data_IF_708201588385
#
_entry.id   IF_708201588385
#
_cell.length_a   1.000
_cell.length_b   1.000
_cell.length_c   1.000
_cell.angle_alpha   90.00
_cell.angle_beta   90.00
_cell.angle_gamma   90.00
#
_symmetry.space_group_name_H-M   'P 1'
#
loop_
_entity.id
_entity.type
_entity.pdbx_description
1 polymer ?
#
# COMPACT_ATOMS: atom_id res chain seq x y z
N UNK A 1 -14.54 1.40 -10.50
CA UNK A 1 -13.43 0.08 -10.66
C UNK A 1 -12.50 0.30 -11.82
N UNK A 2 -10.95 0.33 -11.59
CA UNK A 2 -10.08 0.08 -13.07
C UNK A 2 -9.95 -1.15 -13.53
N UNK A 3 -9.77 -0.80 -14.85
CA UNK A 3 -9.98 -2.31 -15.61
C UNK A 3 -8.05 -1.97 -15.98
N UNK A 4 -7.37 -2.97 -15.51
CA UNK A 4 -6.06 -2.92 -16.40
C UNK A 4 -6.49 -3.63 -17.86
N UNK A 5 -5.56 -3.17 -18.86
CA UNK A 5 -5.30 -3.69 -19.88
C UNK A 5 -3.64 -4.57 -19.86
N UNK A 6 -3.10 -5.44 -20.35
CA UNK A 6 -2.39 -5.98 -20.94
C UNK A 6 -1.70 -5.77 -22.13
N UNK A 7 -1.04 -4.77 -22.01
CA UNK A 7 -1.20 -3.95 -23.25
C UNK A 7 0.52 -4.44 -23.71
N UNK A 8 0.32 -4.49 -25.29
CA UNK A 8 1.59 -4.76 -26.34
C UNK A 8 1.18 -4.35 -27.51
N UNK A 9 2.35 -4.23 -28.08
CA UNK A 9 1.98 -3.89 -29.90
C UNK A 9 1.08 -4.81 -30.81
N UNK A 10 1.34 -6.10 -30.42
CA UNK A 10 0.78 -6.99 -31.26
C UNK A 10 -1.07 -7.47 -30.95
N UNK A 11 -1.72 -6.06 -30.19
CA UNK A 11 -2.61 -6.05 -30.04
C UNK A 11 -3.47 -5.35 -31.20
N UNK A 12 -4.37 -6.06 -31.41
CA UNK A 12 -5.85 -5.50 -32.85
C UNK A 12 -6.14 -4.08 -32.41
N UNK A 13 -5.51 -3.66 -34.23
CA UNK A 13 -5.61 -2.05 -33.75
C UNK A 13 -6.97 -1.65 -33.57
N UNK A 14 -8.02 -2.03 -33.61
CA UNK A 14 -9.28 -1.73 -33.26
C UNK A 14 -9.64 -1.68 -31.61
N UNK A 15 -8.94 -2.55 -31.07
CA UNK A 15 -8.87 -2.75 -29.87
C UNK A 15 -8.00 -1.65 -28.95
N UNK A 16 -6.80 -0.99 -29.84
CA UNK A 16 -5.86 -0.11 -28.86
C UNK A 16 -6.43 1.35 -29.26
N UNK A 17 -7.28 1.39 -30.55
CA UNK A 17 -8.38 2.77 -30.47
C UNK A 17 -10.07 2.63 -29.67
N UNK A 18 -10.28 1.62 -29.26
CA UNK A 18 -11.18 1.39 -28.24
C UNK A 18 -10.67 1.78 -26.71
N UNK A 19 -9.75 1.39 -26.28
CA UNK A 19 -9.02 1.27 -24.96
C UNK A 19 -8.65 2.94 -24.90
N UNK A 20 -7.76 3.57 -26.13
CA UNK A 20 -7.68 4.83 -26.26
C UNK A 20 -8.84 5.91 -25.48
N UNK A 21 -9.93 5.69 -26.70
CA UNK A 21 -10.89 6.46 -26.37
C UNK A 21 -11.75 6.38 -25.24
N UNK A 22 -11.81 5.02 -24.25
CA UNK A 22 -12.57 4.54 -23.47
C UNK A 22 -11.28 5.29 -22.28
N UNK A 23 -10.02 5.35 -22.38
CA UNK A 23 -9.50 6.51 -21.65
C UNK A 23 -9.36 7.87 -21.48
N UNK A 24 -9.91 8.03 -22.22
CA UNK A 24 -10.38 9.62 -22.52
C UNK A 24 -11.59 9.97 -22.04
N UNK A 25 -12.46 9.36 -22.53
CA UNK A 25 -13.38 9.23 -21.87
C UNK A 25 -13.92 9.29 -20.70
N UNK A 26 -13.33 8.22 -20.01
CA UNK A 26 -13.46 7.71 -18.60
C UNK A 26 -12.51 7.79 -17.51
N UNK A 27 -11.10 7.56 -17.92
CA UNK A 27 -10.40 7.67 -16.71
C UNK A 27 -10.28 6.24 -16.05
N UNK A 28 -10.82 5.34 -16.89
CA UNK A 28 -11.22 4.15 -16.09
C UNK A 28 -10.14 2.97 -16.37
N UNK A 29 -9.61 2.96 -17.15
CA UNK A 29 -8.14 1.65 -17.85
C UNK A 29 -7.10 2.37 -17.39
N UNK A 30 -6.69 1.52 -16.39
CA UNK A 30 -4.47 1.47 -16.58
C UNK A 30 -4.30 0.64 -17.77
N UNK A 31 -2.81 0.84 -17.90
CA UNK A 31 -2.25 -0.27 -18.85
C UNK A 31 -0.81 -0.49 -17.93
N UNK A 32 -0.11 -1.98 -18.24
CA UNK A 32 0.78 -2.60 -18.04
C UNK A 32 1.48 -2.95 -19.16
N UNK A 33 2.73 -3.46 -19.34
CA UNK A 33 3.50 -3.75 -20.92
C UNK A 33 3.36 -4.80 -20.42
N UNK A 34 2.55 -5.77 -21.31
CA UNK A 34 2.66 -7.17 -21.44
C UNK A 34 3.84 -7.94 -21.61
N UNK A 35 4.78 -7.13 -22.43
CA UNK A 35 5.83 -8.36 -22.97
C UNK A 35 7.18 -8.06 -22.29
N UNK A 36 7.10 -6.79 -21.59
CA UNK A 36 8.16 -6.25 -20.61
C UNK A 36 8.00 -7.15 -19.16
N UNK A 37 6.71 -7.39 -18.44
CA UNK A 37 5.93 -8.50 -17.16
C UNK A 37 6.65 -9.54 -17.74
N UNK A 38 5.90 -10.21 -19.32
CA UNK A 38 6.40 -11.73 -19.42
C UNK A 38 7.67 -11.72 -19.07
N UNK A 39 8.38 -11.06 -19.83
CA UNK A 39 10.22 -11.07 -19.91
C UNK A 39 10.82 -11.36 -18.36
N UNK A 40 10.36 -9.90 -17.40
CA UNK A 40 10.79 -9.70 -16.52
C UNK A 40 10.56 -10.50 -15.42
N UNK A 41 9.32 -11.53 -15.63
CA UNK A 41 8.85 -12.12 -14.51
C UNK A 41 8.96 -13.92 -14.79
N UNK A 42 9.38 -14.05 -16.61
CA UNK A 42 9.56 -15.38 -16.83
C UNK A 42 8.31 -16.48 -16.47
N UNK A 43 7.15 -15.87 -17.13
CA UNK A 43 5.90 -16.24 -16.79
C UNK A 43 5.09 -15.36 -17.89
N UNK A 44 4.33 -16.59 -18.20
CA UNK A 44 3.27 -16.12 -19.21
C UNK A 44 1.77 -16.35 -19.12
N UNK A 45 1.94 -16.64 -17.44
CA UNK A 45 0.39 -17.18 -16.86
C UNK A 45 -0.32 -16.24 -15.61
N UNK A 46 -0.06 -14.65 -15.89
CA UNK A 46 0.00 -13.82 -14.92
C UNK A 46 -1.39 -13.09 -14.82
N UNK A 47 -1.83 -12.06 -13.81
CA UNK A 47 -2.61 -11.04 -13.62
C UNK A 47 -1.95 -10.17 -13.20
N UNK A 48 -3.19 -8.97 -12.98
CA UNK A 48 -2.29 -7.94 -12.42
C UNK A 48 -4.34 -7.67 -10.75
N UNK A 49 -3.40 -8.32 -9.95
CA UNK A 49 -4.53 -8.27 -8.84
C UNK A 49 -4.58 -6.30 -8.07
N UNK A 50 -5.70 -6.66 -7.69
CA UNK A 50 -6.28 -5.27 -7.11
C UNK A 50 -6.11 -3.82 -8.83
N UNK A 51 -4.89 -3.60 -8.30
CA UNK A 51 -4.61 -2.04 -9.28
C UNK A 51 -3.08 -1.99 -9.99
N UNK A 52 -2.02 -2.62 -9.67
CA UNK A 52 -1.05 -2.85 -9.60
C UNK A 52 -0.32 -4.03 -9.40
N UNK A 53 -0.51 -5.04 -8.90
CA UNK A 53 0.41 -6.10 -8.17
C UNK A 53 0.36 -7.08 -9.12
N UNK A 54 1.24 -7.52 -9.82
CA UNK A 54 2.06 -8.53 -10.41
C UNK A 54 1.17 -10.03 -9.67
N UNK A 55 1.25 -10.98 -10.24
CA UNK A 55 0.47 -12.07 -9.40
C UNK A 55 0.47 -13.65 -10.35
N UNK A 56 1.31 -14.21 -10.54
CA UNK A 56 1.55 -15.39 -11.61
C UNK A 56 0.37 -16.62 -10.75
N UNK A 57 -0.36 -16.84 -12.02
CA UNK A 57 -1.62 -17.34 -11.57
C UNK A 57 -1.44 -18.82 -10.97
N UNK A 58 -2.82 -19.14 -10.10
CA UNK A 58 -2.17 -20.40 -9.42
C UNK A 58 -0.86 -20.69 -8.89
N UNK A 59 -0.12 -19.87 -8.87
CA UNK A 59 1.28 -19.93 -8.04
C UNK A 59 1.29 -19.23 -7.22
N UNK A 60 0.86 -18.13 -6.90
CA UNK A 60 0.99 -16.95 -5.86
C UNK A 60 -0.30 -16.16 -5.69
N UNK A 61 -0.28 -16.04 -4.18
CA UNK A 61 -1.19 -15.40 -3.57
C UNK A 61 -0.75 -13.81 -2.78
N UNK A 62 -1.64 -12.71 -3.34
CA UNK A 62 -1.23 -11.84 -2.49
C UNK A 62 -2.20 -11.32 -1.73
N UNK A 63 -1.94 -10.92 -0.17
CA UNK A 63 -3.01 -11.03 0.69
C UNK A 63 -2.95 -9.09 1.06
N UNK A 64 -3.63 -8.63 1.04
CA UNK A 64 -3.68 -7.27 1.10
C UNK A 64 -4.70 -6.80 2.38
N UNK A 65 -4.61 -6.58 3.53
CA UNK A 65 -5.17 -6.55 4.74
C UNK A 65 -5.50 -5.35 4.80
N UNK A 66 -4.87 -4.16 5.12
CA UNK A 66 -4.46 -2.98 5.65
C UNK A 66 -3.40 -1.56 4.88
N UNK A 67 -3.87 -0.56 5.52
CA UNK A 67 -2.82 0.29 5.19
C UNK A 67 -2.72 1.54 6.28
N UNK A 68 -1.55 2.05 6.08
CA UNK A 68 -0.88 2.47 7.91
C UNK A 68 -1.18 4.21 7.49
N UNK A 69 -1.76 4.81 8.07
CA UNK A 69 -2.08 6.19 7.30
C UNK A 69 -0.84 7.21 8.03
N UNK A 70 -0.28 7.68 7.23
CA UNK A 70 1.33 8.54 7.31
C UNK A 70 1.16 9.24 7.79
N UNK A 71 0.07 10.28 7.51
CA UNK A 71 -0.17 11.84 7.64
C UNK A 71 -0.70 11.46 9.35
N UNK A 72 -1.27 10.70 9.77
CA UNK A 72 -1.83 10.04 11.22
C UNK A 72 -0.17 10.02 11.91
N UNK A 73 0.16 9.02 11.94
CA UNK A 73 1.40 9.26 12.20
C UNK A 73 2.44 9.89 12.52
N UNK A 74 2.47 11.22 11.31
CA UNK A 74 2.67 12.64 11.73
C UNK A 74 1.99 13.55 13.05
N UNK A 75 0.74 13.56 13.14
CA UNK A 75 0.21 13.56 14.04
C UNK A 75 0.28 13.47 15.56
N UNK A 76 0.22 12.11 15.70
CA UNK A 76 0.93 11.47 16.66
C UNK A 76 2.54 11.92 17.21
N UNK A 77 3.45 12.18 16.24
CA UNK A 77 4.53 12.44 16.34
C UNK A 77 4.13 14.10 16.68
N UNK A 78 3.65 14.71 16.59
CA UNK A 78 3.18 16.51 17.10
C UNK A 78 2.87 16.25 18.25
N UNK A 79 1.52 15.08 18.53
CA UNK A 79 0.99 15.26 20.07
C UNK A 79 1.74 14.55 20.99
N UNK A 80 2.62 14.14 21.23
CA UNK A 80 3.38 13.22 22.22
C UNK A 80 2.88 11.59 22.29
N UNK A 81 2.17 11.29 20.80
CA UNK A 81 1.95 10.10 20.87
C UNK A 81 -0.11 10.00 21.09
N UNK A 82 -0.02 11.00 20.98
CA UNK A 82 -1.91 11.15 21.12
C UNK A 82 -2.63 11.19 20.38
N UNK A 83 -3.82 10.55 20.48
CA UNK A 83 -4.69 11.36 19.13
C UNK A 83 -5.48 12.28 19.64
N UNK A 84 -5.47 13.12 18.49
CA UNK A 84 -5.55 14.50 18.66
C UNK A 84 -7.70 14.70 18.76
N UNK A 85 -8.12 13.74 18.33
CA UNK A 85 -10.14 13.40 18.19
C UNK A 85 -10.16 12.75 19.65
N UNK A 86 -9.61 11.92 20.48
CA UNK A 86 -9.90 11.07 21.75
C UNK A 86 -9.15 11.49 22.74
N UNK A 87 -7.54 11.62 22.44
CA UNK A 87 -6.61 12.36 23.86
C UNK A 87 -5.85 10.58 24.17
N UNK A 88 -6.53 9.60 23.48
CA UNK A 88 -5.89 8.73 24.07
C UNK A 88 -3.97 8.37 23.56
N UNK A 89 -2.70 7.92 24.53
CA UNK A 89 -2.19 7.50 24.09
C UNK A 89 -2.20 6.34 22.97
N UNK A 90 -1.95 6.58 21.82
CA UNK A 90 -1.22 5.63 20.98
C UNK A 90 -0.46 4.97 21.07
N UNK A 91 0.67 6.10 21.32
CA UNK A 91 1.85 5.47 20.69
C UNK A 91 2.50 6.21 22.16
N UNK A 92 3.41 5.58 23.04
CA UNK A 92 4.25 5.61 24.44
C UNK A 92 5.27 6.06 24.23
N UNK A 93 5.80 6.66 24.65
CA UNK A 93 7.52 7.56 24.92
C UNK A 93 7.78 8.31 24.50
N UNK A 94 6.62 9.26 23.31
CA UNK A 94 7.33 10.29 22.40
C UNK A 94 6.58 11.05 22.87
N UNK A 95 8.32 12.34 23.23
CA UNK A 95 8.20 13.55 23.65
C UNK A 95 6.99 14.43 23.53
N UNK A 96 6.42 15.46 24.07
CA UNK A 96 5.56 16.51 23.87
C UNK A 96 6.41 17.63 23.34
N UNK A 97 6.13 18.05 22.03
CA UNK A 97 6.88 19.15 21.62
C UNK A 97 6.41 20.46 22.53
N UNK A 98 7.05 21.10 22.81
CA UNK A 98 6.89 22.71 24.06
C UNK A 98 6.72 23.56 23.44
N UNK A 99 7.55 23.82 22.07
CA UNK A 99 7.91 25.33 21.56
C UNK A 99 6.56 25.50 20.88
N UNK A 100 6.44 26.84 20.91
CA UNK A 100 5.38 27.68 19.75
C UNK A 100 5.46 27.32 18.27
N UNK A 101 6.56 26.72 17.95
CA UNK A 101 7.33 26.79 16.67
C UNK A 101 7.71 25.69 16.88
N UNK A 102 7.55 24.96 15.75
CA UNK A 102 7.76 22.96 15.72
C UNK A 102 9.14 23.13 14.45
N UNK A 103 9.99 22.63 15.02
CA UNK A 103 11.36 22.33 15.16
C UNK A 103 11.36 20.95 14.77
N UNK A 104 12.15 20.99 13.30
CA UNK A 104 12.17 19.89 12.22
C UNK A 104 12.69 18.37 12.94
N UNK A 105 14.23 18.44 13.38
CA UNK A 105 14.53 17.74 13.79
C UNK A 105 13.89 16.49 15.11
N UNK A 106 13.47 17.39 16.05
CA UNK A 106 12.79 17.09 17.11
C UNK A 106 11.66 16.17 16.70
N UNK A 107 10.58 16.55 15.55
CA UNK A 107 9.45 16.19 14.70
C UNK A 107 9.85 14.88 13.71
N UNK A 108 10.82 15.04 13.30
CA UNK A 108 11.72 13.80 12.91
C UNK A 108 11.55 12.90 13.70
N UNK A 109 12.53 13.20 14.62
CA UNK A 109 12.88 12.05 15.60
C UNK A 109 11.99 11.37 16.47
N UNK A 110 10.45 11.93 16.60
CA UNK A 110 9.39 11.60 17.55
C UNK A 110 8.95 10.85 16.03
N UNK A 111 8.73 11.04 15.07
CA UNK A 111 8.01 10.08 13.64
C UNK A 111 8.48 9.26 13.34
N UNK A 112 10.13 8.87 13.69
CA UNK A 112 10.68 8.03 13.21
C UNK A 112 10.62 6.77 14.38
N UNK A 113 10.20 7.53 15.30
CA UNK A 113 9.29 6.41 16.82
C UNK A 113 8.18 5.74 16.27
N UNK A 114 7.37 6.67 16.09
CA UNK A 114 5.62 6.42 15.98
C UNK A 114 6.20 5.51 14.54
N UNK A 115 6.68 5.81 13.25
CA UNK A 115 6.50 4.74 12.80
C UNK A 115 7.32 3.03 13.14
N UNK A 116 8.40 3.56 13.44
CA UNK A 116 8.29 2.03 14.21
C UNK A 116 7.41 1.35 14.75
N UNK A 117 7.11 2.10 15.35
CA UNK A 117 5.56 1.22 16.22
C UNK A 117 4.66 1.00 15.58
N UNK A 118 4.26 1.79 14.41
CA UNK A 118 3.35 1.28 13.44
C UNK A 118 3.54 0.25 12.70
N UNK A 119 5.32 0.07 12.47
CA UNK A 119 5.54 -1.35 11.46
C UNK A 119 5.18 -1.81 11.89
N UNK A 120 5.59 -2.19 13.54
CA UNK A 120 5.77 -3.40 14.60
C UNK A 120 3.73 -4.02 14.89
N UNK A 121 3.24 -3.09 14.93
CA UNK A 121 2.11 -3.19 15.34
C UNK A 121 1.40 -3.92 13.73
N UNK A 122 1.46 -3.00 12.50
CA UNK A 122 1.09 -3.26 11.28
C UNK A 122 1.57 -4.99 10.87
N UNK A 123 2.95 -5.11 10.77
CA UNK A 123 3.30 -6.71 10.81
C UNK A 123 2.44 -7.70 11.60
N UNK A 124 2.70 -7.57 12.89
CA UNK A 124 1.56 -8.26 13.86
C UNK A 124 0.56 -8.51 13.53
N UNK A 125 -0.42 -7.10 13.44
CA UNK A 125 -1.76 -7.47 12.52
C UNK A 125 -1.63 -8.08 11.21
N UNK A 126 -0.99 -7.88 10.42
CA UNK A 126 -1.21 -8.45 8.90
C UNK A 126 -0.97 -10.44 9.74
N UNK A 127 0.10 -10.39 10.12
CA UNK A 127 0.42 -11.71 10.75
C UNK A 127 -0.89 -12.46 11.05
N UNK A 128 -1.76 -11.82 11.35
CA UNK A 128 -2.76 -12.30 12.49
C UNK A 128 -3.51 -13.05 11.66
N UNK A 129 -4.20 -11.62 11.38
CA UNK A 129 -5.41 -11.64 10.14
C UNK A 129 -4.76 -13.10 8.82
N UNK A 130 -3.68 -12.71 8.41
CA UNK A 130 -3.04 -13.98 7.65
C UNK A 130 -3.28 -15.41 8.19
N UNK A 131 -3.08 -15.84 9.37
CA UNK A 131 -3.11 -16.90 10.40
C UNK A 131 -4.68 -16.82 10.15
N UNK A 132 -5.38 -16.10 10.76
CA UNK A 132 -6.59 -16.38 11.10
C UNK A 132 -7.47 -17.37 9.64
N UNK A 133 -7.33 -16.58 8.34
CA UNK A 133 -7.95 -16.65 7.37
C UNK A 133 -7.51 -18.29 7.21
N UNK A 134 -5.92 -18.41 7.11
CA UNK A 134 -5.61 -19.79 6.84
C UNK A 134 -6.45 -20.69 7.56
N UNK A 135 -6.43 -20.35 8.87
CA UNK A 135 -6.95 -21.20 10.04
C UNK A 135 -8.70 -22.10 9.77
N UNK A 136 -9.46 -20.33 9.60
CA UNK A 136 -11.07 -21.29 8.60
C UNK A 136 -11.37 -21.49 7.27
N UNK A 137 -10.00 -21.83 6.45
CA UNK A 137 -9.94 -22.02 5.64
C UNK A 137 -10.67 -21.05 4.21
N UNK A 138 -10.25 -20.09 4.69
CA UNK A 138 -10.39 -19.19 3.74
C UNK A 138 -10.01 -18.74 2.42
N UNK A 139 -8.61 -18.55 2.81
CA UNK A 139 -7.95 -19.04 1.81
C UNK A 139 -7.72 -20.23 0.46
N UNK A 140 -7.69 -21.13 1.56
CA UNK A 140 -7.84 -23.07 0.93
C UNK A 140 -9.10 -22.78 0.16
N UNK A 141 -10.32 -22.45 0.23
CA UNK A 141 -11.56 -22.38 -0.53
C UNK A 141 -11.43 -21.39 -1.68
N UNK A 142 -10.44 -20.51 -1.88
CA UNK A 142 -10.59 -19.96 -2.99
C UNK A 142 -9.09 -20.38 -3.75
N UNK A 143 -8.29 -20.92 -3.08
CA UNK A 143 -7.26 -22.00 -3.59
C UNK A 143 -7.41 -23.02 -4.82
N UNK A 144 -8.73 -23.52 -4.79
CA UNK A 144 -9.18 -24.67 -4.85
C UNK A 144 -8.54 -25.30 -6.54
N UNK A 145 -7.65 -23.71 -7.30
CA UNK A 145 -7.08 -23.75 -8.67
C UNK A 145 -6.23 -23.48 -8.18
N UNK A 146 -5.17 -23.27 -7.41
CA UNK A 146 -3.72 -22.78 -7.13
C UNK A 146 -3.03 -24.69 -7.09
N UNK A 147 -1.84 -24.01 -7.04
CA UNK A 147 -0.86 -24.52 -6.87
C UNK A 147 -0.64 -25.68 -5.10
N UNK A 148 -0.23 -26.49 -4.63
CA UNK A 148 -0.42 -27.42 -3.57
C UNK A 148 0.53 -26.25 -2.66
N UNK A 149 1.62 -25.75 -3.09
CA UNK A 149 2.78 -24.86 -2.24
C UNK A 149 2.51 -23.34 -3.04
N UNK A 150 1.94 -22.42 -2.96
CA UNK A 150 1.64 -21.36 -3.60
C UNK A 150 2.88 -20.25 -2.97
N UNK A 151 3.26 -19.56 -3.47
CA UNK A 151 3.66 -18.30 -2.83
C UNK A 151 3.27 -17.26 -2.14
N UNK A 152 3.65 -16.85 -0.86
CA UNK A 152 2.23 -16.07 -0.17
C UNK A 152 2.83 -14.45 -0.23
N UNK A 153 2.59 -14.02 -0.61
CA UNK A 153 2.88 -12.40 -0.26
C UNK A 153 1.90 -11.53 0.29
N UNK A 154 2.80 -10.55 1.46
CA UNK A 154 2.11 -10.02 2.39
C UNK A 154 2.63 -8.69 1.89
N UNK A 155 0.91 -7.86 1.23
CA UNK A 155 1.57 -6.50 0.75
C UNK A 155 1.03 -5.36 1.59
N UNK A 156 2.17 -4.16 1.90
CA UNK A 156 1.93 -3.47 3.07
C UNK A 156 1.72 -2.09 2.23
N UNK A 157 0.63 -1.63 2.49
CA UNK A 157 0.04 -0.21 1.92
C UNK A 157 0.35 0.83 2.92
N UNK A 158 0.74 2.30 2.28
CA UNK A 158 0.42 3.19 2.80
C UNK A 158 -0.62 4.51 2.31
N UNK A 159 -0.93 5.32 3.32
CA UNK A 159 -1.88 6.50 2.77
C UNK A 159 -1.59 7.89 3.28
N UNK A 160 -1.57 9.09 2.77
CA UNK A 160 -0.96 10.36 3.30
C UNK A 160 0.15 9.99 3.02
N UNK A 161 1.07 9.52 2.44
CA UNK A 161 2.46 9.84 2.01
C UNK A 161 2.94 11.23 1.79
N UNK A 162 2.01 12.09 0.36
CA UNK A 162 1.86 13.31 0.46
C UNK A 162 1.76 14.42 1.28
N UNK A 163 0.52 14.29 2.05
CA UNK A 163 0.23 14.95 3.27
C UNK A 163 1.51 15.06 4.33
N UNK A 164 2.24 14.22 4.57
CA UNK A 164 3.30 13.97 5.51
C UNK A 164 4.58 14.62 4.73
N UNK A 165 4.56 14.85 3.35
CA UNK A 165 5.61 14.73 2.86
C UNK A 165 5.67 16.86 3.23
N UNK A 166 4.48 17.44 2.57
CA UNK A 166 4.14 18.71 1.94
C UNK A 166 4.33 19.08 3.87
N UNK A 167 3.99 18.15 4.74
CA UNK A 167 3.64 19.27 6.12
C UNK A 167 4.98 18.98 6.84
N UNK A 168 5.91 17.68 6.20
CA UNK A 168 7.60 18.07 6.94
C UNK A 168 8.40 19.11 5.91
N UNK A 169 7.89 19.48 5.16
CA UNK A 169 8.64 20.10 3.99
C UNK A 169 8.06 22.05 4.83
N UNK A 170 6.86 22.05 5.22
CA UNK A 170 6.05 23.18 5.58
C UNK A 170 7.57 23.42 7.13
N UNK A 171 7.25 22.49 8.04
CA UNK A 171 8.01 22.32 8.90
C UNK A 171 9.61 22.73 8.85
N UNK A 172 9.72 22.24 7.91
CA UNK A 172 11.68 22.82 7.57
C UNK A 172 11.49 23.95 6.81
N UNK A 173 11.12 24.41 5.81
CA UNK A 173 10.90 25.83 5.17
C UNK A 173 10.36 26.85 5.07
N UNK A 174 8.71 26.69 5.79
CA UNK A 174 7.21 28.12 5.93
C UNK A 174 8.30 28.99 7.06
N UNK A 175 8.56 30.22 6.85
CA UNK A 175 8.51 31.22 7.48
C UNK A 175 7.63 31.54 8.17
#
# INVERSE_FOLDING_TARGET
PNMTVLWSPELPEGFKEFCAKVSVDTSSIQYENDNLMREVRNCDDYGIACCVSYQAIGKQIQFFGARANLAKALLLAINGGRCENTGTVMVKGIPVLTHDTLNFEEVMNNYKKVLTEIARVYNEAMNIIHYMHDKYYYEKAQMAFVDTDPRINLAYGVAGLSIAIDSLSAIKYAK
#
